data_IF_805801370908
#
_entry.id   IF_805801370908
#
_cell.length_a   1.000
_cell.length_b   1.000
_cell.length_c   1.000
_cell.angle_alpha   90.00
_cell.angle_beta   90.00
_cell.angle_gamma   90.00
#
_symmetry.space_group_name_H-M   'P 1'
#
loop_
_entity.id
_entity.type
_entity.pdbx_description
1 polymer ?
#
# COMPACT_ATOMS: atom_id res chain seq x y z
N UNK A 1 -5.22 -15.81 -8.82
CA UNK A 1 -5.33 -14.79 -8.87
C UNK A 1 -6.77 -13.92 -8.13
N UNK A 2 -6.88 -13.20 -7.61
CA UNK A 2 -8.01 -12.24 -7.26
C UNK A 2 -8.92 -11.80 -8.75
N UNK A 3 -10.39 -11.96 -8.98
CA UNK A 3 -11.16 -11.24 -9.54
C UNK A 3 -11.41 -10.32 -9.29
N UNK A 4 -11.28 -9.21 -10.61
CA UNK A 4 -11.82 -7.68 -9.80
C UNK A 4 -13.59 -7.27 -9.44
N UNK A 5 -13.82 -6.79 -8.63
CA UNK A 5 -15.10 -7.02 -8.29
C UNK A 5 -15.69 -4.98 -8.28
N UNK A 6 -16.76 -5.27 -8.52
CA UNK A 6 -17.40 -4.27 -9.03
C UNK A 6 -16.82 -3.09 -10.01
N UNK A 7 -17.17 -2.54 -10.86
CA UNK A 7 -17.01 -1.21 -11.81
C UNK A 7 -16.07 -0.58 -10.93
N UNK A 8 -15.99 0.34 -9.68
CA UNK A 8 -15.43 0.98 -9.13
C UNK A 8 -14.15 0.31 -7.63
N UNK A 9 -14.94 -1.21 -7.56
CA UNK A 9 -13.89 -2.24 -6.75
C UNK A 9 -12.94 -2.52 -6.74
N UNK A 10 -12.63 -3.49 -6.69
CA UNK A 10 -10.85 -3.92 -6.66
C UNK A 10 -10.54 -4.41 -8.04
N UNK A 11 -9.33 -4.13 -8.42
CA UNK A 11 -9.05 -3.91 -9.73
C UNK A 11 -8.45 -5.08 -10.29
N UNK A 12 -8.28 -5.38 -11.22
CA UNK A 12 -7.00 -7.05 -11.79
C UNK A 12 -5.60 -6.29 -11.00
N UNK A 13 -4.93 -7.20 -10.36
CA UNK A 13 -3.73 -6.86 -9.95
C UNK A 13 -2.64 -7.48 -11.15
N UNK A 14 -1.78 -7.16 -10.88
CA UNK A 14 -0.55 -7.48 -11.63
C UNK A 14 -0.15 -9.15 -11.64
N UNK A 15 0.52 -9.36 -12.64
CA UNK A 15 0.68 -10.95 -12.06
C UNK A 15 1.86 -11.19 -11.58
N UNK A 16 2.79 -10.37 -11.08
CA UNK A 16 3.42 -9.98 -9.67
C UNK A 16 3.01 -8.67 -9.24
N UNK A 17 2.94 -8.62 -8.02
CA UNK A 17 2.48 -7.86 -6.72
C UNK A 17 3.51 -7.11 -6.03
N UNK A 18 4.63 -8.29 -6.44
CA UNK A 18 5.74 -7.37 -5.65
C UNK A 18 6.97 -6.68 -6.36
N UNK A 19 6.42 -6.76 -7.80
CA UNK A 19 7.46 -6.25 -8.46
C UNK A 19 7.08 -4.42 -9.12
N UNK A 20 5.62 -4.10 -8.32
CA UNK A 20 4.98 -3.30 -8.42
C UNK A 20 5.93 -1.93 -9.15
N UNK A 21 5.11 -1.86 -10.45
CA UNK A 21 5.43 -0.60 -10.88
C UNK A 21 4.61 0.77 -11.06
N UNK A 22 5.08 2.04 -11.03
CA UNK A 22 3.96 3.02 -10.94
C UNK A 22 2.77 2.80 -10.90
N UNK A 23 2.75 2.56 -9.19
CA UNK A 23 1.12 2.48 -8.54
C UNK A 23 1.09 3.92 -8.24
N UNK A 24 -0.19 4.33 -8.40
CA UNK A 24 -1.38 4.98 -7.45
C UNK A 24 -1.71 4.44 -6.39
N UNK A 25 -1.94 5.72 -5.28
CA UNK A 25 -2.30 5.27 -4.02
C UNK A 25 -3.37 3.77 -3.69
N UNK A 26 -4.41 4.70 -4.96
CA UNK A 26 -5.59 3.54 -4.67
C UNK A 26 -5.42 2.18 -5.19
N UNK A 27 -4.06 1.81 -6.08
CA UNK A 27 -3.25 0.12 -5.98
C UNK A 27 -3.06 -0.80 -4.53
N UNK A 28 -2.56 0.54 -3.80
CA UNK A 28 -2.13 0.11 -2.47
C UNK A 28 -3.22 -0.37 -1.50
N UNK A 29 -4.22 0.11 -1.53
CA UNK A 29 -5.79 0.06 -1.20
C UNK A 29 -6.24 -1.20 -1.03
N UNK A 30 -6.27 -1.69 -2.76
CA UNK A 30 -6.88 -2.62 -3.15
C UNK A 30 -6.04 -3.74 -2.81
N UNK A 31 -4.63 -4.13 -2.90
CA UNK A 31 -4.14 -4.81 -2.28
C UNK A 31 -4.35 -5.14 -0.42
N UNK A 32 -4.24 -4.14 0.07
CA UNK A 32 -4.92 -4.08 1.56
C UNK A 32 -5.84 -5.03 1.92
N UNK A 33 -7.13 -4.74 1.50
CA UNK A 33 -8.12 -5.15 1.35
C UNK A 33 -8.69 -6.45 0.96
N UNK A 34 -7.31 -6.94 0.12
CA UNK A 34 -7.25 -8.54 -0.14
C UNK A 34 -6.16 -9.06 0.06
N UNK A 35 -5.75 -8.85 1.09
CA UNK A 35 -4.44 -9.16 1.75
C UNK A 35 -4.67 -10.12 2.90
N UNK A 36 -5.85 -10.22 3.60
CA UNK A 36 -6.20 -11.10 4.83
C UNK A 36 -6.03 -12.37 4.45
N UNK A 37 -7.43 -12.82 2.88
CA UNK A 37 -7.28 -14.29 2.69
C UNK A 37 -6.30 -14.68 1.92
N UNK A 38 -5.39 -14.00 1.38
CA UNK A 38 -3.68 -14.44 0.44
C UNK A 38 -3.25 -14.63 1.72
N UNK A 39 -3.11 -14.06 2.99
CA UNK A 39 -1.94 -14.63 3.88
C UNK A 39 -2.43 -15.63 4.96
N UNK A 40 -3.34 -15.82 5.16
CA UNK A 40 -4.28 -16.91 5.72
C UNK A 40 -3.46 -18.03 5.55
N UNK A 41 -2.72 -18.74 6.75
CA UNK A 41 -2.31 -20.04 6.50
C UNK A 41 -0.83 -20.20 5.49
N UNK A 42 -0.14 -18.79 5.70
CA UNK A 42 0.85 -18.91 4.19
C UNK A 42 2.15 -19.05 5.04
N UNK A 43 2.41 -18.39 6.35
CA UNK A 43 3.42 -18.68 7.29
C UNK A 43 3.28 -19.80 8.27
N UNK A 44 4.72 -19.85 8.65
CA UNK A 44 4.38 -21.65 9.87
C UNK A 44 3.74 -20.09 11.02
N UNK A 45 3.52 -20.51 12.30
CA UNK A 45 2.71 -19.97 13.62
C UNK A 45 4.43 -19.79 14.07
N UNK A 46 4.58 -18.84 14.84
CA UNK A 46 3.64 -18.11 15.33
C UNK A 46 3.80 -16.69 14.14
N UNK A 47 4.54 -16.66 13.52
CA UNK A 47 4.42 -15.65 12.30
C UNK A 47 3.21 -15.15 11.49
N UNK A 48 2.67 -16.47 11.02
CA UNK A 48 1.13 -16.28 10.54
C UNK A 48 0.18 -15.29 11.34
N UNK A 49 0.10 -15.90 12.70
CA UNK A 49 -0.31 -14.71 13.75
C UNK A 49 -0.25 -13.82 13.68
N UNK A 50 0.95 -13.24 13.76
CA UNK A 50 1.75 -11.71 13.72
C UNK A 50 0.78 -11.02 12.42
N UNK A 51 1.38 -11.92 11.28
CA UNK A 51 1.02 -10.93 9.86
C UNK A 51 -0.44 -10.67 9.95
N UNK A 52 -1.14 -11.63 10.28
CA UNK A 52 -2.80 -11.82 10.23
C UNK A 52 -3.23 -10.16 11.06
N UNK A 53 -2.43 -10.29 12.41
CA UNK A 53 -2.72 -9.25 12.84
C UNK A 53 -2.87 -7.86 12.93
N UNK A 54 -0.93 -7.64 12.28
CA UNK A 54 -0.71 -6.63 11.18
C UNK A 54 -1.48 -6.11 10.35
N UNK A 55 -2.11 -7.26 8.91
CA UNK A 55 -2.99 -6.94 8.13
C UNK A 55 -4.24 -6.15 8.69
N UNK A 56 -4.52 -6.74 9.95
CA UNK A 56 -6.10 -6.34 10.08
C UNK A 56 -6.13 -4.93 10.74
N UNK A 57 -5.15 -5.01 11.16
CA UNK A 57 -4.66 -3.67 12.40
C UNK A 57 -5.10 -2.51 11.47
N UNK A 58 -3.95 -2.90 9.94
CA UNK A 58 -3.33 -2.29 9.26
C UNK A 58 -4.63 -1.56 7.94
N UNK A 59 -6.02 -2.40 7.95
CA UNK A 59 -6.97 -2.04 7.18
C UNK A 59 -7.91 -0.90 8.16
N UNK A 60 -7.73 -1.56 9.64
CA UNK A 60 -8.89 -1.00 10.32
C UNK A 60 -7.95 0.66 10.69
N UNK A 61 -7.11 1.06 10.68
CA UNK A 61 -6.05 2.43 10.73
C UNK A 61 -6.19 3.22 9.23
N UNK A 62 -6.55 2.01 7.98
CA UNK A 62 -6.66 2.51 6.72
C UNK A 62 -7.96 3.57 6.52
N UNK A 63 -9.21 2.69 7.75
CA UNK A 63 -10.54 2.84 6.93
C UNK A 63 -10.46 3.71 7.66
N UNK A 64 -10.02 4.66 9.13
CA UNK A 64 -10.48 5.37 9.75
C UNK A 64 -9.36 6.17 9.41
N UNK A 65 -8.75 6.20 9.23
CA UNK A 65 -7.66 7.77 8.12
C UNK A 65 -7.93 8.38 6.57
N UNK A 66 -9.03 7.28 6.18
CA UNK A 66 -9.91 7.70 5.28
C UNK A 66 -11.54 8.29 5.28
N UNK A 67 -11.76 8.13 6.66
CA UNK A 67 -13.17 8.68 6.63
C UNK A 67 -13.31 10.34 5.93
N UNK A 68 -14.10 10.72 5.34
CA UNK A 68 -14.46 12.20 5.00
C UNK A 68 -14.78 12.87 5.67
N UNK A 69 -15.19 12.60 6.82
CA UNK A 69 -15.40 13.02 8.22
C UNK A 69 -15.40 12.69 9.53
N UNK A 70 -14.54 13.36 10.36
CA UNK A 70 -14.35 12.83 11.74
C UNK A 70 -14.96 13.38 12.17
N UNK A 71 -15.56 12.92 13.69
CA UNK A 71 -15.92 13.31 15.21
C UNK A 71 -14.72 13.32 15.92
N UNK A 72 -15.19 13.68 17.77
CA UNK A 72 -14.06 13.48 18.53
C UNK A 72 -14.03 11.95 18.67
N UNK A 73 -14.69 10.90 18.02
CA UNK A 73 -14.89 9.66 19.07
C UNK A 73 -13.65 8.57 17.89
N UNK A 74 -13.99 8.94 16.39
CA UNK A 74 -13.51 8.78 15.29
C UNK A 74 -11.66 8.93 14.94
N UNK A 75 -11.22 10.52 15.77
CA UNK A 75 -10.32 10.64 16.21
C UNK A 75 -9.73 10.29 17.32
N UNK A 76 -9.70 9.86 18.45
CA UNK A 76 -9.21 8.94 19.32
C UNK A 76 -9.00 7.71 18.97
N UNK A 77 -10.22 7.06 18.23
CA UNK A 77 -9.76 5.57 17.71
C UNK A 77 -8.64 5.40 16.76
N UNK A 78 -8.87 6.63 15.83
CA UNK A 78 -7.68 6.59 14.87
C UNK A 78 -6.34 7.04 15.34
N UNK A 79 -6.30 7.57 16.90
CA UNK A 79 -4.94 7.53 17.69
C UNK A 79 -4.58 6.14 17.90
N UNK A 80 -6.03 5.85 18.81
CA UNK A 80 -5.59 4.84 19.26
C UNK A 80 -5.00 3.25 18.58
N UNK A 81 -5.59 3.65 17.12
CA UNK A 81 -4.88 2.48 16.02
C UNK A 81 -3.86 2.78 15.62
N UNK A 82 -3.68 4.12 15.56
CA UNK A 82 -1.84 4.14 15.29
C UNK A 82 -1.31 3.82 15.99
N UNK A 83 -1.29 3.99 17.07
CA UNK A 83 -0.48 3.49 18.44
C UNK A 83 -0.46 2.01 18.54
N UNK A 84 -1.56 0.70 18.09
CA UNK A 84 -1.60 -0.32 17.92
C UNK A 84 -0.90 -0.44 16.76
N UNK A 85 -1.09 0.50 15.59
CA UNK A 85 -0.19 -0.67 14.35
C UNK A 85 1.01 -0.03 14.80
N UNK A 86 1.84 0.74 15.02
CA UNK A 86 3.07 1.24 15.81
C UNK A 86 3.49 -0.33 16.44
N UNK A 87 2.66 -0.68 17.85
CA UNK A 87 3.33 -1.82 18.36
C UNK A 87 3.44 -2.55 17.37
N UNK A 88 2.61 -3.12 16.60
CA UNK A 88 2.58 -4.49 15.93
C UNK A 88 3.34 -4.86 14.69
N UNK A 89 3.72 -3.31 14.07
CA UNK A 89 4.56 -3.33 12.96
C UNK A 89 6.21 -3.34 14.15
N UNK A 90 6.42 -2.89 15.05
CA UNK A 90 7.44 -3.60 15.94
C UNK A 90 7.75 -5.08 16.37
N UNK A 91 6.63 -5.40 16.60
CA UNK A 91 6.39 -6.77 16.77
C UNK A 91 6.95 -7.92 15.76
N UNK A 92 6.32 -6.90 14.13
CA UNK A 92 6.44 -8.01 13.24
C UNK A 92 7.80 -7.52 12.44
N UNK A 93 8.65 -7.10 12.83
CA UNK A 93 10.20 -6.74 12.37
C UNK A 93 10.76 -7.45 13.33
N UNK A 94 10.58 -7.33 15.03
CA UNK A 94 11.33 -8.27 15.66
C UNK A 94 11.17 -9.51 15.82
N UNK A 95 9.78 -9.97 15.82
CA UNK A 95 9.85 -11.57 15.79
C UNK A 95 9.93 -12.52 14.08
N UNK A 96 9.27 -11.45 13.53
CA UNK A 96 8.78 -12.23 12.11
C UNK A 96 10.22 -12.25 10.93
N UNK A 97 10.22 -10.48 11.04
CA UNK A 97 11.31 -10.27 9.87
C UNK A 97 12.70 -10.68 10.44
N UNK A 98 13.31 -10.83 11.52
CA UNK A 98 14.50 -11.06 12.09
C UNK A 98 14.99 -12.46 11.67
N UNK A 99 13.78 -13.11 11.45
CA UNK A 99 14.05 -15.04 11.45
C UNK A 99 14.11 -15.29 10.19
N UNK A 100 13.29 -14.39 9.29
CA UNK A 100 13.11 -14.93 8.39
C UNK A 100 14.04 -14.25 6.82
N UNK A 101 15.27 -14.85 6.39
CA UNK A 101 15.91 -14.31 5.62
C UNK A 101 15.34 -13.81 4.47
N UNK A 102 15.57 -12.54 4.03
CA UNK A 102 14.71 -11.94 2.48
C UNK A 102 15.68 -11.52 1.92
N UNK A 103 16.19 -11.13 0.40
CA UNK A 103 16.51 -10.64 -0.47
C UNK A 103 15.79 -9.69 -1.10
N UNK A 104 16.71 -8.47 -1.64
CA UNK A 104 16.32 -7.21 -2.51
C UNK A 104 15.88 -8.14 -3.66
N UNK A 105 14.50 -7.38 -3.95
CA UNK A 105 14.14 -7.79 -5.25
C UNK A 105 14.71 -7.59 -6.29
N UNK A 106 14.84 -8.18 -7.49
CA UNK A 106 15.82 -7.79 -8.83
C UNK A 106 15.97 -6.95 -9.33
N UNK A 107 14.65 -6.07 -9.15
CA UNK A 107 14.95 -4.23 -9.70
C UNK A 107 15.54 -3.40 -8.49
N UNK A 108 15.52 -4.36 -7.08
CA UNK A 108 16.32 -3.12 -6.36
C UNK A 108 17.89 -3.51 -6.55
N UNK A 109 18.34 -4.46 -6.66
CA UNK A 109 19.62 -4.89 -6.94
C UNK A 109 20.28 -4.31 -8.21
N UNK A 110 19.10 -4.08 -9.31
CA UNK A 110 19.45 -3.54 -10.73
C UNK A 110 19.78 -1.70 -10.10
N UNK A 111 18.38 -1.31 -9.85
CA UNK A 111 18.95 0.04 -9.39
C UNK A 111 19.88 0.15 -8.16
N UNK A 112 20.31 -0.43 -7.55
CA UNK A 112 21.52 -0.58 -6.35
C UNK A 112 22.77 -0.13 -7.63
N UNK A 113 22.81 -1.28 -8.32
CA UNK A 113 24.24 -1.28 -9.37
C UNK A 113 24.01 -0.17 -10.48
N UNK A 114 23.61 0.49 -10.05
CA UNK A 114 23.04 1.65 -10.74
C UNK A 114 23.82 2.88 -10.25
N UNK A 115 22.89 3.40 -9.06
CA UNK A 115 23.55 4.26 -8.06
C UNK A 115 25.20 4.23 -7.93
N UNK A 116 25.66 2.69 -7.93
CA UNK A 116 27.13 2.58 -6.88
C UNK A 116 27.66 2.50 -8.65
N UNK A 117 27.29 3.17 -9.97
CA UNK A 117 28.15 3.29 -10.96
C UNK A 117 28.08 1.57 -11.93
N UNK A 118 28.17 0.59 -11.52
CA UNK A 118 28.89 -0.70 -11.79
C UNK A 118 27.77 -0.92 -12.89
N UNK A 119 25.94 -0.51 -13.28
CA UNK A 119 25.19 -0.91 -14.05
C UNK A 119 25.71 -0.51 -15.59
N UNK A 120 26.65 0.09 -15.65
CA UNK A 120 27.04 0.35 -16.82
C UNK A 120 28.13 -0.59 -17.78
N UNK A 121 29.08 -1.18 -16.80
CA UNK A 121 29.99 -1.85 -17.48
C UNK A 121 29.95 -3.61 -17.16
N UNK A 122 28.63 -3.56 -16.30
CA UNK A 122 28.13 -5.46 -16.38
C UNK A 122 27.15 -5.53 -17.09
N UNK A 123 26.96 -6.66 -18.27
CA UNK A 123 25.95 -6.92 -19.10
C UNK A 123 25.47 -8.48 -18.36
N UNK A 124 25.19 -8.59 -17.38
CA UNK A 124 24.05 -9.42 -16.26
C UNK A 124 23.42 -8.16 -15.44
N UNK A 125 22.32 -9.00 -14.92
CA UNK A 125 21.33 -9.09 -13.91
C UNK A 125 22.12 -9.17 -12.58
N UNK A 126 21.87 -7.93 -11.88
CA UNK A 126 22.76 -7.26 -10.52
C UNK A 126 22.50 -8.53 -9.41
N UNK A 127 23.01 -9.03 -8.44
CA UNK A 127 23.03 -9.95 -7.80
C UNK A 127 22.12 -9.44 -6.80
N UNK A 128 20.89 -10.21 -6.16
CA UNK A 128 20.41 -9.77 -5.02
C UNK A 128 21.39 -10.13 -3.75
N UNK A 129 21.21 -9.04 -2.75
CA UNK A 129 21.77 -9.29 -1.61
C UNK A 129 20.70 -9.48 -0.97
N UNK A 130 21.02 -9.42 0.94
CA UNK A 130 20.56 -9.58 1.59
C UNK A 130 19.50 -8.58 2.04
N UNK A 131 18.31 -8.49 2.31
CA UNK A 131 17.74 -7.10 2.97
C UNK A 131 17.25 -7.29 3.96
N UNK A 132 16.60 -5.81 4.79
CA UNK A 132 15.83 -5.85 6.03
C UNK A 132 14.89 -4.94 6.05
N UNK A 133 14.20 -5.13 6.53
CA UNK A 133 12.72 -4.07 7.14
C UNK A 133 13.03 -3.23 7.78
N UNK A 134 12.99 -1.84 7.49
CA UNK A 134 13.34 -0.77 7.61
C UNK A 134 12.35 -0.12 8.38
N UNK A 135 11.66 0.21 9.59
CA UNK A 135 10.85 0.59 10.21
C UNK A 135 11.03 2.30 10.40
N UNK A 136 12.18 2.51 11.39
CA UNK A 136 12.63 3.45 12.01
C UNK A 136 12.48 4.55 10.94
N UNK A 137 11.30 4.27 9.63
CA UNK A 137 11.95 5.75 9.13
C UNK A 137 11.15 6.90 9.76
N UNK A 138 11.62 8.06 9.03
CA UNK A 138 10.69 9.64 8.90
C UNK A 138 9.10 8.78 8.55
N UNK A 139 8.91 8.75 7.80
CA UNK A 139 7.80 8.32 7.22
C UNK A 139 6.63 7.28 7.97
N UNK A 140 7.21 6.62 8.60
CA UNK A 140 7.02 5.78 9.60
C UNK A 140 6.69 6.53 11.07
N UNK A 141 7.02 7.55 11.42
CA UNK A 141 7.11 8.42 12.40
C UNK A 141 5.88 9.29 12.29
N UNK A 142 5.41 9.83 11.06
CA UNK A 142 4.18 10.87 10.51
C UNK A 142 2.97 9.86 11.11
N UNK A 143 3.16 8.45 10.83
CA UNK A 143 1.77 8.23 11.05
C UNK A 143 0.88 8.75 12.13
N UNK A 144 2.01 9.02 13.40
CA UNK A 144 1.72 9.42 15.22
C UNK A 144 1.22 10.78 14.57
N UNK A 145 1.35 11.56 13.53
CA UNK A 145 0.67 12.83 13.72
C UNK A 145 -0.27 13.27 12.89
N UNK A 146 -0.99 11.91 12.19
CA UNK A 146 -2.08 11.86 11.37
C UNK A 146 -3.59 12.30 12.02
N UNK A 147 -3.41 12.37 13.10
CA UNK A 147 -4.74 13.06 14.10
C UNK A 147 -4.63 14.25 14.30
N UNK A 148 -3.68 15.00 14.61
CA UNK A 148 -2.96 16.15 14.43
C UNK A 148 -3.46 16.90 13.35
N UNK A 149 -3.19 16.60 12.57
CA UNK A 149 -2.43 16.87 11.21
C UNK A 149 -4.25 17.11 10.55
N UNK A 150 -5.38 15.76 10.76
CA UNK A 150 -6.70 15.99 10.73
C UNK A 150 -7.39 17.32 11.50
N UNK A 151 -6.97 17.54 12.50
CA UNK A 151 -7.52 18.52 13.68
C UNK A 151 -7.44 19.98 13.44
N UNK A 152 -5.97 20.06 12.64
CA UNK A 152 -5.73 21.61 12.44
C UNK A 152 -6.37 21.60 11.27
N UNK A 153 -6.28 20.84 9.45
CA UNK A 153 -6.06 21.02 8.72
C UNK A 153 -7.40 20.28 7.88
N UNK A 154 -7.64 19.53 8.52
CA UNK A 154 -9.22 19.04 8.04
C UNK A 154 -8.65 17.56 7.00
N UNK A 155 -9.69 16.67 6.62
CA UNK A 155 -9.46 15.25 6.38
C UNK A 155 -8.30 15.69 4.62
N UNK A 156 -7.83 14.26 4.73
CA UNK A 156 -6.70 14.18 3.44
C UNK A 156 -7.53 14.04 2.48
N UNK A 157 -9.24 13.90 2.61
CA UNK A 157 -9.59 13.95 1.09
C UNK A 157 -9.72 14.89 0.17
N UNK A 158 -9.38 15.98 0.84
CA UNK A 158 -9.19 17.36 0.07
C UNK A 158 -7.54 17.99 -1.07
N UNK A 159 -6.66 16.70 -0.55
CA UNK A 159 -5.56 17.17 -1.31
C UNK A 159 -4.62 16.02 -1.62
N UNK A 160 -5.64 14.75 -1.32
CA UNK A 160 -4.98 13.50 -1.63
C UNK A 160 -4.54 13.36 -3.30
N UNK A 161 -3.23 12.84 -3.84
CA UNK A 161 -3.73 12.45 -5.02
C UNK A 161 -4.93 11.28 -5.42
N UNK A 162 -5.31 11.04 -4.43
CA UNK A 162 -6.62 9.69 -4.64
C UNK A 162 -7.70 10.71 -5.19
N UNK A 163 -8.26 11.74 -5.17
CA UNK A 163 -9.50 12.46 -5.48
C UNK A 163 -9.01 13.01 -6.87
N UNK A 164 -8.19 13.34 -7.53
CA UNK A 164 -7.71 13.31 -8.81
C UNK A 164 -8.38 12.20 -9.96
N UNK A 165 -7.58 11.70 -9.26
CA UNK A 165 -7.95 10.34 -10.09
C UNK A 165 -9.68 9.51 -10.45
N UNK A 166 -10.15 9.82 -9.53
CA UNK A 166 -11.70 9.70 -9.72
C UNK A 166 -12.76 10.68 -10.31
N UNK A 167 -11.89 11.46 -10.44
CA UNK A 167 -12.82 12.98 -11.07
C UNK A 167 -12.34 13.19 -12.87
N UNK A 168 -10.98 12.50 -12.88
CA UNK A 168 -10.37 12.27 -14.19
C UNK A 168 -11.09 11.56 -15.01
N UNK A 169 -11.08 10.23 -14.49
CA UNK A 169 -11.66 9.27 -15.11
C UNK A 169 -13.47 8.95 -15.29
N UNK A 170 -14.04 10.08 -14.26
CA UNK A 170 -15.39 10.47 -14.52
C UNK A 170 -15.59 11.25 -15.83
N UNK A 171 -14.34 12.20 -15.86
CA UNK A 171 -14.95 13.09 -16.99
C UNK A 171 -15.04 12.34 -18.32
N UNK A 172 -13.63 11.35 -18.23
CA UNK A 172 -13.40 10.59 -19.90
C UNK A 172 -14.44 9.41 -20.35
N UNK A 173 -15.11 8.90 -19.33
CA UNK A 173 -15.94 7.95 -19.37
C UNK A 173 -17.82 8.65 -19.46
N UNK A 174 -17.55 10.08 -19.10
CA UNK A 174 -18.66 10.63 -19.56
C UNK A 174 -18.73 11.14 -21.10
N UNK A 175 -17.70 11.77 -21.29
CA UNK A 175 -17.49 12.20 -22.56
C UNK A 175 -17.00 11.81 -23.72
N UNK A 176 -16.32 9.78 -23.18
CA UNK A 176 -17.02 8.90 -24.59
C UNK A 176 -18.13 7.98 -24.62
N UNK A 177 -19.54 8.55 -23.47
CA UNK A 177 -20.43 8.34 -23.86
C UNK A 177 -21.38 8.78 -24.92
N UNK A 178 -20.80 10.27 -25.39
CA UNK A 178 -21.75 10.62 -25.95
C UNK A 178 -21.03 11.22 -27.88
N UNK A 179 -20.10 10.32 -28.04
CA UNK A 179 -19.89 10.13 -29.50
C UNK A 179 -20.75 9.45 -30.19
N UNK A 180 -21.37 9.81 -31.16
CA UNK A 180 -22.42 8.82 -31.89
C UNK A 180 -21.42 7.70 -32.93
N UNK A 181 -21.59 6.58 -32.44
CA UNK A 181 -21.00 5.42 -33.67
C UNK A 181 -21.66 5.75 -35.16
N UNK A 182 -20.78 6.38 -35.83
CA UNK A 182 -21.08 6.52 -37.20
C UNK A 182 -20.83 4.86 -37.26
N UNK A 183 -22.44 4.45 -37.97
CA UNK A 183 -22.12 2.90 -38.70
C UNK A 183 -21.73 3.21 -40.32
N UNK A 184 -20.69 2.20 -40.41
CA UNK A 184 -20.00 2.36 -42.06
C UNK A 184 -21.08 0.64 -42.81
N UNK A 185 -22.16 1.13 -43.66
CA UNK A 185 -22.54 -0.23 -44.11
C UNK A 185 -21.59 0.44 -45.65
#
# INVERSE_FOLDING_TARGET
MISPFGREGIRRFSENASEIKRKAARDYEDLLQCAIPVFESLLPEPHNQIVMRLLYISAQWHSLAKLRMHHDMSLQLLDYMTTWLGAQMRLFNHDTCSKVSTKELQREADARARREGKGKASKGTAARQPAKLGIFTIKFHFLGDYVDYIRHFGTTDSYSSETVDHETHRQEQIDGADLPRQGSG
#
